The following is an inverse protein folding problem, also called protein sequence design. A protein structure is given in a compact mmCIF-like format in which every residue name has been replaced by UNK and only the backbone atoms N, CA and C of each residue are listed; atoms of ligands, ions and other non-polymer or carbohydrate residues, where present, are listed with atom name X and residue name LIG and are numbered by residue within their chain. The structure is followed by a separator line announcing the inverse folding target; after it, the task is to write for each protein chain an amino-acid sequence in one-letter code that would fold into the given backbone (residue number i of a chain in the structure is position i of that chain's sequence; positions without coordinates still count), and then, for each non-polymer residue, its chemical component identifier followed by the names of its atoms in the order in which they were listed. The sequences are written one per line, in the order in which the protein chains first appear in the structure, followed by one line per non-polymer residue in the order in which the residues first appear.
data_IF_354421460767
#
_entry.id   IF_354421460767
#
_cell.length_a   1.000
_cell.length_b   1.000
_cell.length_c   1.000
_cell.angle_alpha   90.00
_cell.angle_beta   90.00
_cell.angle_gamma   90.00
#
_symmetry.space_group_name_H-M   'P 1'
#
loop_
_entity.id
_entity.type
_entity.pdbx_description
1 polymer ?
#
# COMPACT_ATOMS: atom_id res chain seq x y z
N UNK A 1 19.31 -21.14 -43.38
CA UNK A 1 19.15 -20.61 -42.38
C UNK A 1 19.09 -19.45 -41.26
N UNK A 2 18.20 -18.57 -41.76
CA UNK A 2 18.42 -17.69 -40.56
C UNK A 2 18.58 -17.96 -39.25
N UNK A 3 19.08 -16.40 -38.61
CA UNK A 3 19.41 -16.95 -37.20
C UNK A 3 18.15 -16.57 -36.34
N UNK A 4 17.93 -17.22 -35.46
CA UNK A 4 16.44 -16.88 -34.78
C UNK A 4 16.20 -16.02 -34.38
N UNK A 5 15.28 -14.88 -34.46
CA UNK A 5 14.58 -13.82 -33.97
C UNK A 5 14.29 -14.02 -32.11
N UNK A 6 14.89 -14.28 -31.81
CA UNK A 6 14.91 -13.81 -30.28
C UNK A 6 14.28 -12.93 -29.70
N UNK A 7 12.93 -12.86 -30.34
CA UNK A 7 12.05 -11.91 -29.46
C UNK A 7 12.56 -12.27 -27.79
N UNK A 8 13.14 -11.63 -27.40
CA UNK A 8 12.95 -11.43 -25.90
C UNK A 8 11.05 -10.57 -24.86
N UNK A 9 10.98 -11.44 -25.00
CA UNK A 9 9.32 -11.01 -24.15
C UNK A 9 9.99 -10.50 -22.90
N UNK A 10 9.64 -9.04 -22.93
CA UNK A 10 9.79 -8.04 -21.93
C UNK A 10 8.43 -8.60 -21.48
N UNK A 11 8.98 -9.47 -20.13
CA UNK A 11 8.03 -9.43 -19.11
C UNK A 11 8.11 -7.52 -18.62
N UNK A 12 7.31 -7.38 -19.06
CA UNK A 12 6.60 -5.85 -17.93
C UNK A 12 5.92 -6.13 -16.86
N UNK A 13 7.32 -6.57 -15.78
CA UNK A 13 6.57 -6.84 -14.51
C UNK A 13 6.10 -5.65 -13.72
N UNK A 14 4.85 -5.63 -13.86
CA UNK A 14 4.10 -4.46 -13.41
C UNK A 14 4.41 -4.45 -11.73
N UNK A 15 5.36 -3.10 -11.60
CA UNK A 15 5.87 -2.58 -10.67
C UNK A 15 4.55 -2.79 -9.12
N UNK A 16 4.63 -4.26 -8.74
CA UNK A 16 3.66 -4.37 -7.63
C UNK A 16 3.32 -2.99 -6.54
N UNK A 17 4.06 -2.40 -6.25
CA UNK A 17 3.81 -1.58 -5.18
C UNK A 17 4.31 -0.12 -6.19
N UNK A 18 3.78 0.89 -5.40
CA UNK A 18 3.60 1.84 -6.30
C UNK A 18 3.86 3.40 -5.04
N UNK A 19 5.39 3.83 -4.96
CA UNK A 19 5.25 4.81 -4.10
C UNK A 19 4.29 6.20 -4.01
N UNK A 20 3.80 6.54 -2.90
CA UNK A 20 2.91 7.72 -2.36
C UNK A 20 3.86 9.05 -1.28
N UNK A 21 3.39 9.84 -1.56
CA UNK A 21 4.31 10.73 -1.03
C UNK A 21 3.31 11.37 -0.03
N UNK A 22 2.81 11.59 1.03
CA UNK A 22 1.89 12.22 2.04
C UNK A 22 2.46 13.44 3.33
N UNK A 23 1.72 14.34 2.93
CA UNK A 23 2.14 15.41 4.39
C UNK A 23 0.97 14.84 5.40
N UNK A 24 1.79 14.41 6.63
CA UNK A 24 0.97 14.42 7.74
C UNK A 24 0.83 15.59 8.74
N UNK A 25 0.21 15.48 9.73
CA UNK A 25 0.47 16.18 11.14
C UNK A 25 1.62 15.35 12.01
N UNK A 26 2.33 16.49 12.53
CA UNK A 26 3.73 16.16 13.57
C UNK A 26 3.40 14.85 14.63
N UNK A 27 1.69 15.11 15.22
CA UNK A 27 1.59 14.39 16.23
C UNK A 27 1.30 12.80 15.26
N UNK A 28 0.38 12.98 14.20
CA UNK A 28 0.04 12.01 13.46
C UNK A 28 1.36 10.75 13.59
N UNK A 29 2.55 11.74 12.77
CA UNK A 29 4.21 10.96 12.84
C UNK A 29 4.42 10.80 13.77
N UNK A 30 4.32 11.23 15.45
CA UNK A 30 4.91 10.75 16.72
C UNK A 30 4.33 9.58 16.91
N UNK A 31 3.07 9.62 16.53
CA UNK A 31 1.65 8.12 17.00
C UNK A 31 2.23 6.93 16.30
N UNK A 32 2.29 7.31 14.89
CA UNK A 32 2.75 5.96 14.02
C UNK A 32 4.30 5.50 14.48
N UNK A 33 5.34 6.67 15.25
CA UNK A 33 6.55 6.04 16.00
C UNK A 33 6.38 5.13 16.93
N UNK A 34 5.71 5.92 17.73
CA UNK A 34 4.60 4.81 19.05
C UNK A 34 4.54 3.46 19.24
N UNK A 35 3.56 3.29 17.95
CA UNK A 35 3.11 1.80 17.15
C UNK A 35 4.08 1.50 16.80
N UNK A 36 4.68 1.77 16.16
CA UNK A 36 6.09 0.95 15.57
C UNK A 36 6.93 0.54 16.99
N UNK A 37 7.46 1.18 17.72
CA UNK A 37 7.98 0.66 19.10
C UNK A 37 7.02 -0.61 19.65
N UNK A 38 5.74 -0.27 19.35
CA UNK A 38 4.82 -1.59 19.96
C UNK A 38 4.54 -2.82 19.42
N UNK A 39 5.04 -2.64 18.02
CA UNK A 39 5.40 -4.27 17.57
C UNK A 39 3.91 -4.72 16.90
N UNK A 40 2.86 -4.34 17.06
CA UNK A 40 1.35 -4.65 16.81
C UNK A 40 1.05 -4.44 15.33
N UNK A 41 1.29 -3.75 14.50
CA UNK A 41 1.39 -3.39 13.18
C UNK A 41 2.46 -3.50 11.95
N UNK A 42 3.51 -4.20 12.61
CA UNK A 42 4.65 -4.56 11.95
C UNK A 42 6.35 -3.84 12.04
N UNK A 43 7.07 -3.61 11.66
CA UNK A 43 8.08 -3.55 12.34
C UNK A 43 8.51 -1.82 11.45
N UNK A 44 7.80 -1.08 10.46
CA UNK A 44 8.59 -0.23 9.74
C UNK A 44 6.71 1.03 9.62
N UNK A 45 7.20 1.67 9.81
CA UNK A 45 6.01 3.06 9.95
C UNK A 45 5.68 3.04 8.43
N UNK A 46 5.80 2.82 7.13
CA UNK A 46 5.55 2.66 6.14
C UNK A 46 4.21 1.29 6.47
N UNK A 47 4.75 0.54 6.47
CA UNK A 47 3.82 -1.30 6.99
C UNK A 47 2.57 -0.42 8.30
N UNK A 48 2.83 0.12 8.76
CA UNK A 48 1.97 0.66 10.00
C UNK A 48 0.83 1.18 9.30
N UNK A 49 0.94 1.91 8.26
CA UNK A 49 0.48 2.85 7.50
C UNK A 49 -0.74 2.01 6.56
N UNK A 50 0.33 1.26 5.93
CA UNK A 50 -0.21 0.53 5.06
C UNK A 50 -1.69 -0.49 5.87
N UNK A 51 -1.11 -1.04 6.32
CA UNK A 51 -2.23 -2.29 7.60
C UNK A 51 -3.67 -0.92 7.87
N UNK A 52 -3.15 0.30 8.70
CA UNK A 52 -4.23 0.86 8.99
C UNK A 52 -4.97 1.67 7.94
N UNK A 53 -5.02 1.68 6.71
CA UNK A 53 -5.31 2.18 5.35
C UNK A 53 -6.39 1.71 5.19
N UNK A 54 -5.78 0.28 5.15
CA UNK A 54 -6.23 -0.57 4.72
C UNK A 54 -7.58 -1.60 5.16
N UNK A 55 -7.46 -1.52 6.81
CA UNK A 55 -8.36 -1.27 7.54
C UNK A 55 -9.23 -0.31 7.88
N UNK A 56 -9.06 0.86 7.81
CA UNK A 56 -10.03 1.76 7.73
C UNK A 56 -10.91 1.62 6.28
N UNK A 57 -10.17 1.50 5.33
CA UNK A 57 -11.11 1.56 3.79
C UNK A 57 -11.99 0.49 4.21
N UNK A 58 -11.88 -0.80 4.63
CA UNK A 58 -12.42 -1.91 5.17
C UNK A 58 -13.74 -1.59 6.34
N UNK A 59 -13.15 -1.00 7.50
CA UNK A 59 -13.97 -0.15 7.98
C UNK A 59 -15.24 0.64 7.81
N UNK A 60 -14.71 1.47 6.84
CA UNK A 60 -15.48 1.78 5.90
C UNK A 60 -16.68 1.83 4.93
N UNK A 61 -16.20 1.08 4.33
CA UNK A 61 -17.02 -0.22 3.57
C UNK A 61 -18.25 -0.20 4.35
N UNK A 62 -17.53 -1.70 5.54
CA UNK A 62 -18.49 -1.99 6.37
C UNK A 62 -19.63 -1.05 6.78
N UNK A 63 -19.58 0.32 6.93
CA UNK A 63 -19.83 1.09 8.04
C UNK A 63 -20.58 1.90 6.48
N UNK A 64 -20.80 1.44 5.21
CA UNK A 64 -21.74 2.08 4.41
C UNK A 64 -21.30 3.33 3.95
N UNK A 65 -20.07 3.97 3.88
CA UNK A 65 -19.68 5.14 3.69
C UNK A 65 -18.70 4.86 2.11
N UNK A 66 -18.40 4.19 1.89
CA UNK A 66 -17.61 3.21 0.53
C UNK A 66 -18.95 2.12 -0.02
N UNK A 67 -19.13 2.40 -1.41
CA UNK A 67 -20.04 1.42 -1.61
C UNK A 67 -18.73 0.41 -2.94
N UNK A 68 -19.51 -0.47 -3.12
CA UNK A 68 -18.63 -2.09 -4.51
C UNK A 68 -18.19 -0.87 -5.07
N UNK A 69 -18.75 0.03 -6.17
CA UNK A 69 -18.52 0.77 -7.06
C UNK A 69 -17.64 1.80 -7.26
N UNK A 70 -17.56 2.21 -5.58
CA UNK A 70 -16.20 2.98 -5.44
C UNK A 70 -14.73 2.03 -5.27
N UNK A 71 -14.65 0.84 -5.09
CA UNK A 71 -13.93 -0.55 -4.86
C UNK A 71 -13.43 -1.00 -6.22
N UNK A 72 -14.75 -0.56 -7.32
CA UNK A 72 -14.06 -1.51 -8.76
C UNK A 72 -13.26 -0.88 -9.79
#
# INVERSE_FOLDING_TARGET
MAPADDTVDADEEEEPNKRRYCTLSLKTIERLRKLKKRGTHGTSVPKIMTSMIEAGVRDAHKAGYLTDDDMA
#
